data_IF_653626895808
#
_entry.id   IF_653626895808
#
_cell.length_a   1.000
_cell.length_b   1.000
_cell.length_c   1.000
_cell.angle_alpha   90.00
_cell.angle_beta   90.00
_cell.angle_gamma   90.00
#
_symmetry.space_group_name_H-M   'P 1'
#
loop_
_entity.id
_entity.type
_entity.pdbx_description
1 polymer ?
#
# COMPACT_ATOMS: atom_id res chain seq x y z
N UNK A 1 29.24 -57.07 22.05
CA UNK A 1 28.68 -55.43 22.14
C UNK A 1 28.56 -54.99 21.00
N UNK A 2 27.36 -54.68 20.48
CA UNK A 2 26.73 -54.49 19.63
C UNK A 2 26.14 -52.62 20.07
N UNK A 3 26.81 -51.83 19.34
CA UNK A 3 26.97 -50.32 19.37
C UNK A 3 25.94 -49.91 18.28
N UNK A 4 24.36 -50.46 18.69
CA UNK A 4 23.26 -50.08 18.00
C UNK A 4 22.36 -49.13 18.62
N UNK A 5 23.06 -47.89 18.32
CA UNK A 5 22.01 -46.32 18.32
C UNK A 5 22.74 -45.57 18.56
N UNK A 6 22.86 -44.94 17.41
CA UNK A 6 23.53 -43.34 17.17
C UNK A 6 22.87 -42.75 16.04
N UNK A 7 22.67 -43.13 15.12
CA UNK A 7 21.99 -43.28 13.46
C UNK A 7 20.24 -42.40 13.30
N UNK A 8 19.77 -43.22 14.17
CA UNK A 8 18.13 -42.94 13.76
C UNK A 8 18.00 -41.65 14.82
N UNK A 9 18.03 -40.83 15.66
CA UNK A 9 18.47 -39.62 15.97
C UNK A 9 18.73 -38.49 15.60
N UNK A 10 20.26 -38.93 14.26
CA UNK A 10 20.91 -37.67 13.63
C UNK A 10 20.07 -37.53 12.66
N UNK A 11 19.51 -38.36 11.61
CA UNK A 11 18.48 -38.57 10.87
C UNK A 11 17.01 -37.52 11.26
N UNK A 12 16.69 -37.95 12.27
CA UNK A 12 15.46 -37.15 12.40
C UNK A 12 15.35 -35.61 13.18
N UNK A 13 17.06 -35.75 13.48
CA UNK A 13 17.48 -33.82 13.83
C UNK A 13 17.77 -33.48 12.67
N UNK A 14 17.92 -33.83 11.54
CA UNK A 14 18.35 -33.39 10.45
C UNK A 14 17.01 -32.92 9.35
N UNK A 15 15.59 -33.89 9.91
CA UNK A 15 14.74 -33.58 8.66
C UNK A 15 13.76 -32.68 9.81
N UNK A 16 14.03 -32.69 11.30
CA UNK A 16 13.33 -31.57 12.07
C UNK A 16 14.06 -30.29 11.71
N UNK A 17 15.44 -30.31 11.20
CA UNK A 17 16.42 -28.58 11.56
C UNK A 17 15.98 -28.27 9.77
N UNK A 18 15.74 -29.13 9.13
CA UNK A 18 15.06 -29.02 7.43
C UNK A 18 13.83 -28.14 7.66
N UNK A 19 13.02 -29.01 8.57
CA UNK A 19 11.85 -28.80 8.34
C UNK A 19 11.28 -27.33 8.90
N UNK A 20 11.83 -27.14 9.81
CA UNK A 20 12.06 -25.47 10.96
C UNK A 20 12.96 -24.92 9.65
N UNK A 21 13.90 -25.15 8.95
CA UNK A 21 14.24 -23.76 7.71
C UNK A 21 13.22 -23.41 6.62
N UNK A 22 12.54 -24.63 6.59
CA UNK A 22 11.77 -24.62 5.16
C UNK A 22 10.62 -23.61 5.79
N UNK A 23 9.99 -23.68 7.13
CA UNK A 23 9.27 -22.74 7.65
C UNK A 23 9.75 -21.40 7.81
N UNK A 24 10.73 -21.15 8.02
CA UNK A 24 11.75 -19.77 8.56
C UNK A 24 11.66 -19.22 6.84
N UNK A 25 11.86 -20.13 5.94
CA UNK A 25 11.97 -19.16 4.52
C UNK A 25 10.78 -18.70 4.31
N UNK A 26 9.89 -19.93 4.22
CA UNK A 26 8.11 -19.97 3.54
C UNK A 26 7.72 -18.76 4.64
N UNK A 27 7.75 -18.54 5.35
CA UNK A 27 7.71 -17.42 6.18
C UNK A 27 8.29 -15.73 5.95
N UNK A 28 9.65 -16.31 5.54
CA UNK A 28 10.33 -14.58 5.01
C UNK A 28 9.45 -14.35 3.78
N UNK A 29 9.41 -15.39 2.74
CA UNK A 29 9.00 -15.09 1.56
C UNK A 29 7.53 -14.53 1.53
N UNK A 30 6.37 -15.23 2.58
CA UNK A 30 5.09 -14.48 2.61
C UNK A 30 5.09 -13.37 3.63
N UNK A 31 6.12 -12.47 4.15
CA UNK A 31 6.47 -11.60 4.77
C UNK A 31 6.82 -10.73 3.56
N UNK A 32 7.54 -10.76 2.97
CA UNK A 32 7.83 -10.14 1.73
C UNK A 32 7.10 -9.63 0.47
N UNK A 33 6.04 -11.16 0.77
CA UNK A 33 4.85 -10.99 -0.64
C UNK A 33 3.94 -9.46 -0.25
N UNK A 34 3.72 -9.78 1.18
CA UNK A 34 2.65 -9.03 2.14
C UNK A 34 3.47 -7.42 1.50
N UNK A 35 4.02 -7.12 2.24
CA UNK A 35 5.14 -5.63 2.03
C UNK A 35 5.26 -5.52 0.51
N UNK A 36 5.07 -5.99 -0.24
CA UNK A 36 4.97 -5.74 -1.74
C UNK A 36 3.85 -5.25 -1.96
N UNK A 37 2.75 -6.11 -1.48
CA UNK A 37 1.58 -6.01 -2.11
C UNK A 37 1.21 -4.66 -1.26
N UNK A 38 1.74 -4.45 -0.24
CA UNK A 38 1.00 -2.78 0.72
C UNK A 38 1.92 -2.09 -0.10
N UNK A 39 3.01 -2.39 -0.38
CA UNK A 39 3.40 -1.13 -1.15
C UNK A 39 2.96 -0.92 -3.09
N UNK A 40 2.74 -1.60 -3.20
CA UNK A 40 2.33 -1.42 -4.50
C UNK A 40 0.87 -0.82 -4.76
N UNK A 41 -0.12 -1.16 -3.53
CA UNK A 41 -1.27 -1.03 -3.02
C UNK A 41 -1.17 0.78 -2.89
N UNK A 42 0.12 1.53 -2.27
CA UNK A 42 -0.03 2.18 -1.93
C UNK A 42 0.56 3.60 -3.32
N UNK A 43 1.09 2.47 -4.11
CA UNK A 43 1.68 3.13 -5.27
C UNK A 43 0.34 3.43 -6.39
N UNK A 44 -0.34 2.23 -6.66
CA UNK A 44 -1.58 3.03 -7.11
C UNK A 44 -2.49 3.59 -6.33
N UNK A 45 -2.35 3.96 -5.13
CA UNK A 45 -3.36 4.98 -4.78
C UNK A 45 -2.58 6.39 -4.85
N UNK A 46 -1.79 6.60 -5.19
CA UNK A 46 -0.99 7.95 -5.58
C UNK A 46 -1.39 8.41 -7.21
N UNK A 47 -1.00 7.17 -7.77
CA UNK A 47 -0.92 7.13 -9.07
C UNK A 47 -2.40 7.69 -9.63
N UNK A 48 -3.27 7.06 -8.60
CA UNK A 48 -5.23 7.13 -8.56
C UNK A 48 -5.29 8.73 -8.48
N UNK A 49 -4.64 9.49 -7.80
CA UNK A 49 -5.04 10.39 -6.72
C UNK A 49 -4.50 11.46 -8.01
N UNK A 50 -2.80 11.25 -8.27
CA UNK A 50 -2.52 12.45 -9.48
C UNK A 50 -2.90 12.73 -10.69
N UNK A 51 -3.87 11.46 -10.94
CA UNK A 51 -4.59 11.22 -12.17
C UNK A 51 -5.78 12.17 -11.99
N UNK A 52 -6.59 11.58 -10.69
CA UNK A 52 -7.73 12.72 -10.55
C UNK A 52 -7.53 14.19 -10.18
N UNK A 53 -6.42 14.42 -9.62
CA UNK A 53 -5.87 15.98 -9.55
C UNK A 53 -5.39 16.50 -10.58
N UNK A 54 -4.95 15.78 -11.60
CA UNK A 54 -4.57 15.99 -12.81
C UNK A 54 -5.64 16.53 -13.76
N UNK A 55 -6.91 15.98 -13.93
CA UNK A 55 -7.61 16.17 -14.74
C UNK A 55 -8.81 17.02 -14.16
N UNK A 56 -8.38 17.35 -12.47
CA UNK A 56 -9.53 18.57 -12.00
C UNK A 56 -8.60 19.96 -12.58
N UNK A 57 -7.13 19.70 -12.41
CA UNK A 57 -6.35 21.49 -13.24
C UNK A 57 -6.54 21.11 -14.37
N UNK A 58 -7.07 20.06 -15.23
CA UNK A 58 -7.26 20.33 -16.34
C UNK A 58 -8.96 20.83 -16.73
N UNK A 59 -9.40 20.83 -16.00
CA UNK A 59 -11.08 21.32 -16.23
C UNK A 59 -11.37 23.01 -15.49
N UNK A 60 -10.74 22.79 -14.75
CA UNK A 60 -10.16 24.50 -13.61
C UNK A 60 -8.66 25.35 -13.99
N UNK A 61 -8.33 25.55 -13.00
CA UNK A 61 -7.03 26.06 -12.85
C UNK A 61 -6.10 25.62 -11.68
N UNK A 62 -4.70 25.13 -12.03
CA UNK A 62 -4.15 24.98 -10.92
C UNK A 62 -4.12 25.30 -9.57
N UNK A 63 -4.33 26.62 -9.50
CA UNK A 63 -4.60 27.43 -8.27
C UNK A 63 -5.23 27.21 -7.96
N UNK A 64 -6.48 27.51 -8.43
CA UNK A 64 -8.01 26.93 -8.04
C UNK A 64 -7.97 25.73 -7.13
N UNK A 65 -7.41 24.64 -8.05
CA UNK A 65 -7.18 23.40 -7.42
C UNK A 65 -6.61 23.23 -5.89
N UNK A 66 -5.52 23.55 -5.94
CA UNK A 66 -4.63 23.71 -4.71
C UNK A 66 -5.29 24.56 -3.39
N UNK A 67 -5.66 25.59 -3.53
CA UNK A 67 -6.34 26.67 -3.04
C UNK A 67 -7.80 26.16 -2.38
N UNK A 68 -8.35 25.27 -3.07
CA UNK A 68 -9.66 24.44 -2.70
C UNK A 68 -9.00 23.16 -1.52
N UNK A 69 -7.81 22.89 -1.86
CA UNK A 69 -7.77 21.93 -1.35
C UNK A 69 -6.91 21.86 -0.11
N UNK A 70 -5.99 23.20 -0.05
CA UNK A 70 -5.65 23.50 1.24
C UNK A 70 -6.58 24.11 2.01
N UNK A 71 -7.78 25.09 1.67
CA UNK A 71 -8.92 25.04 2.59
C UNK A 71 -9.62 24.10 3.28
N UNK A 72 -10.17 23.10 2.44
CA UNK A 72 -10.52 21.53 3.00
C UNK A 72 -9.42 20.77 3.55
N UNK A 73 -8.50 21.14 3.60
CA UNK A 73 -7.29 20.05 4.88
C UNK A 73 -6.94 21.01 6.22
N UNK A 74 -7.30 22.62 5.44
CA UNK A 74 -7.16 23.65 6.97
C UNK A 74 -8.98 23.16 7.76
N UNK A 75 -9.43 22.92 6.75
CA UNK A 75 -11.22 22.46 7.97
C UNK A 75 -11.15 21.31 7.95
N UNK A 76 -9.93 20.43 8.37
CA UNK A 76 -9.80 18.93 8.56
C UNK A 76 -10.26 18.12 7.85
N UNK A 77 -10.91 18.00 6.69
CA UNK A 77 -10.86 17.23 5.16
C UNK A 77 -10.10 16.35 5.52
N UNK A 78 -10.31 15.42 4.80
CA UNK A 78 -9.85 13.88 4.53
C UNK A 78 -9.52 13.40 3.23
N UNK A 79 -8.64 12.32 2.95
CA UNK A 79 -8.40 11.86 1.37
C UNK A 79 -9.75 11.62 1.14
N UNK A 80 -10.73 11.19 1.24
CA UNK A 80 -12.16 10.84 0.82
C UNK A 80 -13.26 12.06 0.48
N UNK A 81 -13.09 12.89 1.23
CA UNK A 81 -13.67 14.02 1.10
C UNK A 81 -12.79 15.11 -0.40
N UNK A 82 -11.52 14.95 -0.42
CA UNK A 82 -10.72 15.91 -1.23
C UNK A 82 -10.72 15.16 -2.63
N UNK A 83 -11.16 14.09 -2.67
CA UNK A 83 -11.25 13.12 -3.94
C UNK A 83 -12.73 13.72 -4.32
N UNK A 84 -14.04 14.01 -3.47
CA UNK A 84 -15.12 14.52 -3.67
C UNK A 84 -14.91 15.92 -4.22
N UNK A 85 -13.88 16.76 -3.77
CA UNK A 85 -13.66 17.85 -4.70
C UNK A 85 -13.26 17.71 -5.14
N UNK A 86 -12.09 17.09 -5.87
CA UNK A 86 -11.48 16.95 -7.06
C UNK A 86 -12.86 16.72 -8.02
N UNK A 87 -13.58 15.82 -7.81
CA UNK A 87 -14.68 15.19 -8.95
C UNK A 87 -15.68 16.39 -8.91
N UNK A 88 -16.15 16.84 -7.87
CA UNK A 88 -17.11 18.50 -8.20
C UNK A 88 -16.33 19.14 -8.91
N UNK A 89 -14.94 19.50 -9.11
CA UNK A 89 -14.30 20.70 -10.02
C UNK A 89 -14.09 19.72 -11.59
N UNK A 90 -13.60 18.69 -11.67
CA UNK A 90 -13.79 18.05 -12.79
C UNK A 90 -15.52 18.11 -13.43
N UNK A 91 -16.97 17.89 -12.63
CA UNK A 91 -18.23 17.86 -12.65
C UNK A 91 -18.45 19.51 -13.23
N UNK A 92 -17.90 20.66 -12.86
CA UNK A 92 -17.81 22.00 -12.93
C UNK A 92 -19.03 22.16 -12.01
N UNK A 93 -19.45 21.57 -11.32
CA UNK A 93 -20.29 21.92 -10.11
C UNK A 93 -19.64 22.76 -8.60
N UNK A 94 -18.31 22.54 -8.63
CA UNK A 94 -17.53 23.47 -7.71
C UNK A 94 -17.59 24.70 -8.49
N UNK A 95 -17.75 25.90 -7.49
CA UNK A 95 -17.24 27.35 -7.56
C UNK A 95 -16.59 27.84 -7.19
N UNK A 96 -15.14 28.10 -6.99
CA UNK A 96 -14.58 29.13 -6.49
C UNK A 96 -15.23 30.13 -5.92
N UNK A 97 -15.06 30.24 -4.59
CA UNK A 97 -15.72 32.01 -4.12
C UNK A 97 -14.18 33.12 -4.56
N UNK A 98 -13.40 32.58 -4.87
CA UNK A 98 -12.56 33.21 -5.21
C UNK A 98 -12.03 33.57 -6.67
#
# INVERSE_FOLDING_TARGET
>A
MRFFKSHATTMDRATVVSNNWRLIIGRMTLSLEIRTNEAVAMDRRLATWDALRAQAVAASDPETVEWALDDLWAAGGTDITARALLRRIIDGSYRSPW
#
